data_IF_639351891112
#
_entry.id   IF_639351891112
#
_cell.length_a   1.000
_cell.length_b   1.000
_cell.length_c   1.000
_cell.angle_alpha   90.00
_cell.angle_beta   90.00
_cell.angle_gamma   90.00
#
_symmetry.space_group_name_H-M   'P 1'
#
loop_
_entity.id
_entity.type
_entity.pdbx_description
1 polymer ?
#
# COMPACT_ATOMS: atom_id res chain seq x y z
N UNK A 1 -9.52 -15.33 5.01
CA UNK A 1 -9.45 -14.92 3.16
C UNK A 1 -10.10 -13.51 3.82
N UNK A 2 -10.28 -12.43 3.23
CA UNK A 2 -11.11 -10.93 3.07
C UNK A 2 -11.33 -11.27 1.57
N UNK A 3 -11.89 -10.02 1.27
CA UNK A 3 -12.75 -9.84 0.11
C UNK A 3 -11.30 -9.48 -0.98
N UNK A 4 -11.58 -9.99 -2.06
CA UNK A 4 -11.08 -9.91 -3.30
C UNK A 4 -11.47 -8.98 -4.18
N UNK A 5 -10.29 -8.08 -4.77
CA UNK A 5 -10.94 -7.60 -5.92
C UNK A 5 -9.54 -7.44 -6.72
N UNK A 6 -9.81 -6.44 -7.84
CA UNK A 6 -8.61 -5.94 -8.31
C UNK A 6 -7.54 -4.85 -8.08
N UNK A 7 -6.33 -5.57 -8.00
CA UNK A 7 -5.47 -4.89 -7.20
C UNK A 7 -4.02 -4.54 -8.59
N UNK A 8 -3.95 -3.28 -8.17
CA UNK A 8 -2.68 -2.77 -8.93
C UNK A 8 -1.52 -3.17 -9.03
N UNK A 9 -1.28 -3.73 -7.60
CA UNK A 9 -0.09 -4.16 -6.85
C UNK A 9 1.28 -4.09 -6.70
N UNK A 10 1.54 -2.29 -7.86
CA UNK A 10 2.75 -1.71 -7.63
C UNK A 10 2.01 -0.17 -7.95
N UNK A 11 1.81 0.35 -6.46
CA UNK A 11 0.60 1.66 -6.34
C UNK A 11 2.20 2.87 -5.53
N UNK A 12 3.32 2.58 -5.98
CA UNK A 12 3.81 3.38 -5.22
C UNK A 12 4.25 4.68 -6.03
N UNK A 13 4.50 5.92 -5.22
CA UNK A 13 4.19 7.11 -5.84
C UNK A 13 4.50 7.68 -7.26
N UNK A 14 6.00 6.89 -7.89
CA UNK A 14 6.13 6.71 -8.90
C UNK A 14 5.58 6.69 -9.97
N UNK A 15 4.17 5.88 -9.67
CA UNK A 15 2.90 5.33 -10.69
C UNK A 15 1.79 6.49 -10.46
N UNK A 16 1.44 7.79 -9.99
CA UNK A 16 0.50 8.38 -9.58
C UNK A 16 1.16 9.30 -10.61
N UNK A 17 -0.32 9.57 -11.78
CA UNK A 17 -0.04 10.94 -12.24
C UNK A 17 -1.27 12.02 -11.95
N UNK A 18 -1.13 13.23 -12.26
CA UNK A 18 -2.02 14.69 -12.09
C UNK A 18 -2.82 14.64 -13.24
N UNK A 19 -4.03 14.66 -13.48
CA UNK A 19 -4.72 15.04 -14.87
C UNK A 19 -4.74 16.55 -14.78
N UNK A 20 -4.90 17.24 -16.19
CA UNK A 20 -5.01 18.65 -16.10
C UNK A 20 -6.24 18.93 -15.48
N UNK A 21 -7.37 18.04 -15.23
CA UNK A 21 -8.13 18.54 -14.64
C UNK A 21 -8.27 18.34 -12.84
N UNK A 22 -7.22 18.25 -12.77
CA UNK A 22 -6.65 18.03 -11.14
C UNK A 22 -7.24 16.60 -10.22
N UNK A 23 -7.65 16.06 -11.15
CA UNK A 23 -7.37 14.34 -10.46
C UNK A 23 -6.43 13.78 -10.79
N UNK A 24 -6.72 12.41 -9.61
CA UNK A 24 -5.32 11.34 -10.22
C UNK A 24 -5.56 10.75 -10.25
N UNK A 25 -4.75 10.02 -11.33
CA UNK A 25 -4.61 8.60 -11.86
C UNK A 25 -3.28 7.66 -11.59
N UNK A 26 -3.39 6.47 -12.47
CA UNK A 26 -2.35 5.52 -12.30
C UNK A 26 -1.82 5.15 -13.16
N UNK A 27 -0.62 5.20 -13.13
CA UNK A 27 -0.16 3.91 -14.80
C UNK A 27 0.46 3.23 -14.36
N UNK A 28 1.33 2.54 -15.24
CA UNK A 28 1.72 1.13 -15.41
C UNK A 28 1.05 -0.44 -14.72
N UNK A 29 0.45 -0.30 -15.17
CA UNK A 29 -0.51 -1.69 -14.65
C UNK A 29 -0.52 -2.56 -14.97
N UNK A 30 0.87 -2.98 -15.29
CA UNK A 30 1.89 -4.65 -15.52
C UNK A 30 1.91 -5.42 -14.65
N UNK A 31 1.58 -5.14 -12.95
CA UNK A 31 1.07 -5.82 -12.01
C UNK A 31 -0.18 -6.36 -11.95
N UNK A 32 -0.73 -5.98 -12.33
CA UNK A 32 -2.32 -6.29 -11.95
C UNK A 32 -2.94 -7.54 -11.78
N UNK A 33 -3.47 -7.78 -10.96
CA UNK A 33 -3.64 -8.88 -9.99
C UNK A 33 -5.30 -8.87 -9.82
N UNK A 34 -5.30 -10.33 -8.94
CA UNK A 34 -6.72 -10.55 -7.85
C UNK A 34 -5.85 -10.22 -6.70
N UNK A 35 -6.42 -9.49 -5.69
CA UNK A 35 -5.61 -10.08 -4.53
C UNK A 35 -6.63 -9.16 -3.33
N UNK A 36 -6.54 -8.87 -2.31
CA UNK A 36 -6.80 -8.04 -0.94
C UNK A 36 -6.84 -6.87 -1.51
N UNK A 37 -8.23 -5.84 -1.47
CA UNK A 37 -7.80 -4.11 -1.34
C UNK A 37 -7.23 -3.97 -0.43
N UNK A 38 -6.56 -4.37 0.51
CA UNK A 38 -5.69 -3.95 1.19
C UNK A 38 -4.11 -4.13 1.51
N UNK A 39 -3.68 -4.29 0.56
CA UNK A 39 -2.78 -4.86 -0.41
C UNK A 39 -2.02 -3.40 -1.10
N UNK A 40 -3.23 -2.61 -1.91
CA UNK A 40 -2.95 -1.45 -2.20
C UNK A 40 -3.09 -0.38 -1.42
N UNK A 41 -4.07 -0.23 -0.59
CA UNK A 41 -3.92 0.48 0.22
C UNK A 41 -2.68 0.59 1.20
N UNK A 42 -2.04 -0.57 1.88
CA UNK A 42 -1.15 -0.92 2.45
C UNK A 42 0.14 -0.29 1.88
N UNK A 43 -0.23 -0.40 0.60
CA UNK A 43 1.31 -0.55 -0.37
C UNK A 43 1.80 1.53 -0.50
N UNK A 44 0.40 2.39 -1.00
CA UNK A 44 0.33 3.24 -0.83
C UNK A 44 0.42 4.49 -0.35
N UNK A 45 -0.50 4.00 1.58
CA UNK A 45 0.05 4.58 2.07
C UNK A 45 1.52 4.61 3.11
N UNK A 46 1.52 3.56 3.35
CA UNK A 46 3.14 3.60 3.66
C UNK A 46 4.00 3.79 2.92
N UNK A 47 4.14 3.43 2.06
CA UNK A 47 5.11 4.36 1.02
C UNK A 47 5.22 5.75 0.62
N UNK A 48 4.00 6.40 0.29
CA UNK A 48 3.90 7.72 -0.26
C UNK A 48 4.16 8.57 0.94
N UNK A 49 3.69 8.42 1.74
CA UNK A 49 3.59 9.46 2.75
C UNK A 49 5.04 9.73 3.53
N UNK A 50 5.48 11.10 4.51
CA UNK A 50 6.25 10.61 5.53
C UNK A 50 6.22 9.99 6.99
N UNK A 51 6.89 9.58 7.73
CA UNK A 51 6.05 9.09 9.10
C UNK A 51 5.10 9.11 9.55
N UNK A 52 5.22 11.04 9.69
CA UNK A 52 4.76 11.76 11.06
C UNK A 52 3.29 11.95 9.55
N UNK A 53 2.87 11.98 8.36
CA UNK A 53 2.14 12.59 7.63
C UNK A 53 1.30 10.95 7.51
N UNK A 54 1.87 9.90 7.77
CA UNK A 54 1.15 8.94 7.56
C UNK A 54 0.55 8.27 8.91
N UNK A 55 1.18 8.63 10.16
CA UNK A 55 0.09 8.92 11.78
C UNK A 55 -0.56 9.48 11.75
N UNK A 56 -0.69 10.60 10.83
CA UNK A 56 -1.54 11.53 11.25
C UNK A 56 -2.63 11.20 10.22
N UNK A 57 -3.00 10.91 8.90
CA UNK A 57 -3.71 10.87 8.10
C UNK A 57 -4.12 9.48 7.87
N UNK A 58 -3.27 8.38 7.79
CA UNK A 58 -3.82 6.89 7.89
C UNK A 58 -5.25 6.49 7.91
N UNK A 59 -5.56 6.78 9.72
CA UNK A 59 -7.08 6.56 9.86
C UNK A 59 -8.13 6.97 8.54
N UNK A 60 -8.16 8.65 8.09
CA UNK A 60 -8.61 9.46 7.96
C UNK A 60 -8.88 8.91 6.35
N UNK A 61 -7.81 8.47 5.67
CA UNK A 61 -7.23 7.80 4.20
C UNK A 61 -8.16 6.47 4.16
N UNK A 62 -7.93 5.89 4.97
CA UNK A 62 -8.82 4.61 5.07
C UNK A 62 -10.23 4.60 5.27
N UNK A 63 -10.70 5.41 6.07
CA UNK A 63 -12.46 5.84 6.35
C UNK A 63 -12.76 6.33 4.76
N UNK A 64 -11.97 7.41 3.88
CA UNK A 64 -12.38 7.69 2.80
C UNK A 64 -12.43 6.89 1.50
N UNK A 65 -11.23 5.65 1.78
CA UNK A 65 -11.14 4.49 0.77
C UNK A 65 -12.70 3.30 1.03
N UNK A 66 -13.31 3.97 2.49
CA UNK A 66 -14.50 2.94 2.70
C UNK A 66 -15.84 3.92 1.60
N UNK A 67 -15.73 5.13 2.55
CA UNK A 67 -17.00 5.89 1.84
C UNK A 67 -16.95 5.82 -0.15
N UNK A 68 -15.65 6.20 -0.41
CA UNK A 68 -15.71 6.12 -1.85
C UNK A 68 -16.04 5.08 -2.43
N UNK A 69 -15.77 3.80 -2.02
CA UNK A 69 -16.33 2.31 -2.63
C UNK A 69 -17.55 1.99 -2.54
N UNK A 70 -18.20 2.60 -1.42
CA UNK A 70 -19.59 2.61 -0.56
C UNK A 70 -20.45 3.20 -2.12
N UNK A 71 -20.20 3.81 -2.33
CA UNK A 71 -21.00 4.68 -3.44
C UNK A 71 -20.83 3.66 -5.01
N UNK A 72 -20.07 2.92 -5.21
CA UNK A 72 -20.16 1.73 -6.15
C UNK A 72 -21.05 0.82 -5.86
N UNK A 73 -21.75 0.57 -4.63
CA UNK A 73 -23.15 0.31 -4.99
C UNK A 73 -23.04 -1.96 -4.85
N UNK A 74 -21.44 -1.74 -4.52
CA UNK A 74 -21.04 -3.42 -3.88
C UNK A 74 -21.48 -2.90 -2.88
N UNK A 75 -21.99 -5.24 -2.92
CA UNK A 75 -21.98 -6.20 -1.29
C UNK A 75 -20.60 -6.44 -0.83
N UNK A 76 -20.94 -6.62 0.48
CA UNK A 76 -19.92 -7.31 1.15
C UNK A 76 -18.65 -6.17 1.47
N UNK A 77 -18.85 -4.77 1.56
CA UNK A 77 -17.77 -3.97 1.61
C UNK A 77 -17.40 -4.06 3.16
N UNK A 78 -16.03 -3.90 3.05
CA UNK A 78 -15.07 -3.49 4.87
C UNK A 78 -16.09 -2.78 5.65
N UNK A 79 -16.37 -2.76 6.63
CA UNK A 79 -16.26 -1.75 7.94
C UNK A 79 -14.70 -1.51 8.18
N UNK A 80 -14.55 -0.09 9.59
CA UNK A 80 -13.28 0.72 9.54
C UNK A 80 -12.43 -0.22 10.09
N UNK A 81 -12.95 -1.56 11.08
CA UNK A 81 -12.67 -2.20 11.81
C UNK A 81 -11.81 -3.16 10.73
N UNK A 82 -12.48 -3.89 9.72
CA UNK A 82 -12.01 -4.78 9.19
C UNK A 82 -10.96 -4.33 8.59
N UNK A 83 -10.96 -3.11 7.38
CA UNK A 83 -10.25 -2.39 6.52
C UNK A 83 -8.97 -2.15 7.13
N UNK A 84 -9.35 -1.39 8.58
CA UNK A 84 -8.25 -1.26 9.64
C UNK A 84 -7.07 -2.67 9.94
N UNK A 85 -7.78 -3.96 10.06
CA UNK A 85 -7.19 -4.87 10.46
C UNK A 85 -6.19 -5.72 8.75
N UNK A 86 -6.75 -5.36 8.11
CA UNK A 86 -6.61 -5.75 6.82
C UNK A 86 -5.23 -4.81 6.24
N UNK A 87 -5.19 -3.59 6.28
CA UNK A 87 -4.23 -2.11 6.44
C UNK A 87 -2.95 -3.16 6.74
N UNK A 88 -3.01 -3.16 8.40
CA UNK A 88 -1.62 -3.41 9.03
C UNK A 88 -1.14 -4.71 9.15
N UNK A 89 -2.14 -5.47 8.30
CA UNK A 89 -1.47 -6.96 8.06
C UNK A 89 -1.10 -6.76 6.49
N UNK A 90 -1.44 -5.92 5.85
CA UNK A 90 -0.70 -5.82 4.19
C UNK A 90 0.36 -5.57 4.38
N UNK A 91 0.69 -4.51 5.08
CA UNK A 91 2.29 -3.60 5.35
C UNK A 91 3.63 -4.66 4.73
N UNK A 92 3.53 -5.53 5.30
CA UNK A 92 4.51 -6.62 5.19
C UNK A 92 4.55 -6.93 3.69
N UNK A 93 3.72 -6.48 2.88
CA UNK A 93 3.72 -7.38 1.43
C UNK A 93 4.40 -6.44 0.85
N UNK A 94 4.20 -5.20 0.97
CA UNK A 94 5.10 -3.75 0.55
C UNK A 94 6.38 -3.78 0.65
N UNK A 95 6.99 -4.09 2.17
CA UNK A 95 8.40 -3.90 2.60
C UNK A 95 8.77 -5.11 1.96
N UNK A 96 8.08 -6.34 1.92
CA UNK A 96 9.12 -7.36 0.67
C UNK A 96 9.15 -7.37 -0.44
N UNK A 97 8.21 -6.26 -1.14
CA UNK A 97 8.80 -6.20 -2.71
C UNK A 97 9.87 -4.89 -2.77
N UNK A 98 10.00 -3.94 -1.87
CA UNK A 98 11.18 -2.81 -1.57
C UNK A 98 12.42 -3.69 -1.47
N UNK A 99 12.40 -4.81 -0.27
CA UNK A 99 13.83 -5.18 0.03
C UNK A 99 14.13 -5.93 -0.92
N UNK A 100 13.09 -6.88 -2.12
CA UNK A 100 13.67 -7.30 -3.32
C UNK A 100 14.63 -6.45 -4.32
N UNK A 101 14.08 -5.38 -4.66
CA UNK A 101 14.80 -4.16 -5.52
C UNK A 101 16.32 -4.12 -5.07
N UNK A 102 16.40 -4.12 -3.25
CA UNK A 102 17.57 -3.79 -3.10
C UNK A 102 19.09 -5.44 -3.31
N UNK A 103 17.82 -6.23 -2.57
CA UNK A 103 18.77 -7.42 -2.57
C UNK A 103 18.58 -8.74 -3.66
N UNK A 104 18.77 -7.84 -5.06
CA UNK A 104 18.72 -8.79 -6.19
C UNK A 104 20.01 -8.78 -6.55
N UNK A 105 20.88 -7.95 -6.17
CA UNK A 105 22.04 -7.73 -6.99
C UNK A 105 22.29 -7.95 -8.50
N UNK A 106 23.23 -8.81 -8.76
CA UNK A 106 23.47 -8.78 -10.42
C UNK A 106 22.49 -9.62 -11.43
N UNK A 107 21.77 -10.31 -10.58
CA UNK A 107 20.17 -10.65 -11.08
C UNK A 107 18.85 -9.98 -11.32
N UNK A 108 19.35 -8.81 -11.38
CA UNK A 108 18.58 -7.96 -11.36
C UNK A 108 18.83 -6.54 -12.17
N UNK A 109 18.59 -5.85 -13.31
CA UNK A 109 18.57 -4.49 -13.64
C UNK A 109 18.41 -3.62 -12.62
N UNK A 110 19.25 -2.62 -12.45
CA UNK A 110 19.03 -1.30 -11.96
C UNK A 110 17.62 -0.70 -11.91
N UNK A 111 16.75 -0.93 -11.18
CA UNK A 111 14.86 -0.55 -11.69
C UNK A 111 15.24 1.29 -11.36
N UNK A 112 15.72 1.85 -10.08
CA UNK A 112 15.67 2.90 -9.58
C UNK A 112 17.11 3.03 -8.37
N UNK A 113 17.40 4.46 -8.12
CA UNK A 113 18.32 4.51 -7.07
C UNK A 113 18.21 3.65 -5.76
N UNK A 114 19.42 3.20 -4.99
CA UNK A 114 19.34 2.46 -3.69
C UNK A 114 18.45 3.70 -3.00
N UNK A 115 18.64 4.16 -2.71
CA UNK A 115 18.16 5.39 -1.76
C UNK A 115 16.70 6.25 -1.81
N UNK A 116 15.90 5.45 -2.74
CA UNK A 116 14.59 5.14 -2.80
C UNK A 116 13.93 3.88 -2.28
N UNK A 117 14.56 3.28 -2.43
CA UNK A 117 14.34 1.87 -2.09
C UNK A 117 14.29 2.15 -0.26
N UNK A 118 15.35 2.67 -0.07
CA UNK A 118 16.07 2.52 1.67
C UNK A 118 14.73 3.99 2.54
N UNK A 119 14.26 4.57 1.90
CA UNK A 119 13.15 5.40 2.02
C UNK A 119 12.37 4.70 2.08
N UNK A 120 11.61 4.30 1.41
CA UNK A 120 10.26 2.97 1.38
C UNK A 120 10.64 2.02 2.34
N UNK A 121 11.23 1.43 2.52
CA UNK A 121 11.72 0.14 3.39
C UNK A 121 11.44 1.20 4.69
N UNK A 122 12.42 2.50 5.09
CA UNK A 122 12.41 2.77 6.34
C UNK A 122 10.90 3.57 6.95
N UNK A 123 9.93 3.90 6.05
CA UNK A 123 8.79 4.37 6.04
C UNK A 123 7.92 2.71 6.60
N UNK A 124 8.14 2.07 5.59
CA UNK A 124 7.44 0.68 5.95
C UNK A 124 7.22 -0.02 7.51
N UNK A 125 8.73 -0.03 7.53
CA UNK A 125 9.27 -0.65 8.64
C UNK A 125 8.81 -0.23 10.12
N UNK A 126 8.59 1.38 10.21
CA UNK A 126 8.02 2.34 11.13
C UNK A 126 6.33 2.05 10.92
N UNK A 127 5.90 2.00 10.05
CA UNK A 127 4.23 1.43 9.76
C UNK A 127 3.91 -0.08 10.44
N UNK A 128 5.12 -0.78 9.98
CA UNK A 128 4.88 -2.24 10.76
C UNK A 128 5.25 -2.42 12.49
N UNK A 129 5.92 -1.52 12.66
CA UNK A 129 6.39 -0.95 13.90
C UNK A 129 5.04 -0.28 15.00
N UNK A 130 4.56 0.66 14.40
CA UNK A 130 4.10 1.31 14.86
C UNK A 130 2.44 0.90 14.99
N UNK A 131 2.53 -0.36 14.15
CA UNK A 131 1.03 -1.20 14.51
C UNK A 131 0.83 -2.06 15.49
N UNK A 132 2.25 -2.95 15.72
CA UNK A 132 2.57 -4.16 15.93
C UNK A 132 2.06 -4.97 15.06
N UNK A 133 2.52 -5.17 13.63
CA UNK A 133 1.93 -5.69 12.63
C UNK A 133 2.24 -7.02 12.55
N UNK A 134 3.51 -7.60 13.75
CA UNK A 134 4.08 -9.25 13.71
C UNK A 134 2.94 -9.71 14.68
N UNK A 135 2.36 -9.20 15.42
CA UNK A 135 1.53 -9.82 16.63
C UNK A 135 0.18 -10.52 15.49
N UNK A 136 -0.29 -9.75 14.75
CA UNK A 136 -1.06 -10.70 13.74
C UNK A 136 -0.91 -11.05 12.64
N UNK A 137 0.37 -11.85 12.59
CA UNK A 137 0.90 -13.10 11.56
C UNK A 137 0.60 -14.30 12.28
N UNK A 138 0.46 -14.15 13.65
CA UNK A 138 -0.24 -15.84 14.89
C UNK A 138 0.82 -16.17 14.64
N UNK A 139 2.58 -15.67 14.95
CA UNK A 139 3.65 -16.05 15.16
C UNK A 139 3.67 -16.74 16.29
#
# INVERSE_FOLDING_TARGET
KGPQTVIHNDVHIGNWYKTPGGRMGLCDWQALGRGSYGTDLAYAISSALTVEDRRDWEEDLIKLYIEEISKTGHYGLPDFEQAWLTYRQQLFHALIFWTFTIGAGAMQADMQPDEHSLINIERMTHAIADHDSFSLLGL
#
